data_IF_836848862081
#
_entry.id   IF_836848862081
#
_cell.length_a   1.000
_cell.length_b   1.000
_cell.length_c   1.000
_cell.angle_alpha   90.00
_cell.angle_beta   90.00
_cell.angle_gamma   90.00
#
_symmetry.space_group_name_H-M   'P 1'
#
loop_
_entity.id
_entity.type
_entity.pdbx_description
1 polymer ?
#
# COMPACT_ATOMS: atom_id res chain seq x y z
N UNK A 1 8.51 25.18 14.86
CA UNK A 1 9.51 25.04 13.50
C UNK A 1 10.32 24.65 14.57
N UNK A 2 10.81 23.27 14.34
CA UNK A 2 12.33 23.25 14.18
C UNK A 2 13.18 23.40 13.24
N UNK A 3 14.28 24.37 13.35
CA UNK A 3 15.21 24.76 12.36
C UNK A 3 15.97 23.90 12.10
N UNK A 4 16.03 22.76 11.70
CA UNK A 4 17.22 21.80 11.53
C UNK A 4 18.20 22.34 10.35
N UNK A 5 18.64 23.55 10.12
CA UNK A 5 19.50 23.67 8.81
C UNK A 5 21.14 22.66 9.31
N UNK A 6 20.93 21.96 7.95
CA UNK A 6 21.86 20.84 7.89
C UNK A 6 22.74 21.68 7.38
N UNK A 7 24.16 21.42 8.18
CA UNK A 7 24.73 22.55 8.41
C UNK A 7 26.32 21.71 7.81
N UNK A 8 26.34 20.16 7.70
CA UNK A 8 27.33 19.43 6.97
C UNK A 8 27.34 18.67 6.08
N UNK A 9 28.30 17.84 5.30
CA UNK A 9 27.64 16.88 4.70
C UNK A 9 27.50 15.62 4.92
N UNK A 10 28.52 15.14 6.30
CA UNK A 10 28.34 14.34 6.95
C UNK A 10 26.78 14.20 7.66
N UNK A 11 26.30 15.11 7.94
CA UNK A 11 24.67 15.04 8.09
C UNK A 11 23.71 14.62 6.94
N UNK A 12 24.21 15.06 5.91
CA UNK A 12 23.32 15.14 5.10
C UNK A 12 23.11 13.51 4.43
N UNK A 13 24.83 13.14 4.49
CA UNK A 13 24.66 11.53 4.45
C UNK A 13 24.23 10.79 5.58
N UNK A 14 24.10 11.12 6.23
CA UNK A 14 23.73 10.22 7.44
C UNK A 14 22.21 10.15 7.70
N UNK A 15 21.36 11.32 7.14
CA UNK A 15 19.99 11.51 6.82
C UNK A 15 19.48 10.73 5.42
N UNK A 16 20.55 10.51 4.52
CA UNK A 16 20.28 9.39 3.27
C UNK A 16 20.28 8.32 3.19
N UNK A 17 20.98 7.78 4.81
CA UNK A 17 21.37 6.53 5.05
C UNK A 17 20.30 6.17 5.90
N UNK A 18 19.73 7.03 6.83
CA UNK A 18 18.42 6.67 7.22
C UNK A 18 17.13 6.33 6.75
N UNK A 19 17.14 7.55 5.35
CA UNK A 19 16.22 7.16 4.52
C UNK A 19 16.44 5.97 3.44
N UNK A 20 16.84 5.84 3.46
CA UNK A 20 17.52 4.45 2.50
C UNK A 20 17.04 2.86 3.23
N UNK A 21 17.33 3.27 4.68
CA UNK A 21 16.99 1.90 5.54
C UNK A 21 15.09 2.21 5.56
N UNK A 22 14.84 3.37 5.87
CA UNK A 22 12.96 3.87 5.48
C UNK A 22 12.68 3.31 4.28
N UNK A 23 13.19 3.34 3.32
CA UNK A 23 12.51 3.11 1.85
C UNK A 23 13.16 1.17 1.91
N UNK A 24 13.80 0.67 2.54
CA UNK A 24 14.26 -0.54 2.64
C UNK A 24 13.16 -1.58 3.33
N UNK A 25 12.74 -1.05 4.42
CA UNK A 25 11.46 -1.04 4.95
C UNK A 25 9.87 -1.02 4.46
N UNK A 26 9.87 -0.03 3.76
CA UNK A 26 8.54 -0.08 2.58
C UNK A 26 8.89 -1.35 1.92
N UNK A 27 10.08 -1.41 1.15
CA UNK A 27 9.82 -2.15 -0.01
C UNK A 27 9.45 -3.76 0.45
N UNK A 28 10.29 -3.94 1.83
CA UNK A 28 9.80 -5.22 2.40
C UNK A 28 8.12 -5.34 3.42
N UNK A 29 8.07 -4.27 3.77
CA UNK A 29 6.45 -4.04 3.56
C UNK A 29 5.45 -4.00 2.70
N UNK A 30 6.05 -3.68 1.40
CA UNK A 30 5.40 -3.92 0.46
C UNK A 30 4.90 -5.38 -0.58
N UNK A 31 6.18 -6.00 -0.66
CA UNK A 31 6.57 -7.78 -0.56
C UNK A 31 5.42 -8.31 0.29
N UNK A 32 5.15 -7.92 1.32
CA UNK A 32 4.54 -9.33 2.70
C UNK A 32 3.15 -8.63 2.23
N UNK A 33 2.96 -7.31 2.03
CA UNK A 33 1.57 -7.10 1.79
C UNK A 33 0.83 -8.18 0.23
N UNK A 34 1.74 -8.13 -0.23
CA UNK A 34 1.60 -8.50 -1.67
C UNK A 34 1.46 -10.36 -1.43
N UNK A 35 2.29 -10.52 -0.41
CA UNK A 35 1.96 -12.33 -0.07
C UNK A 35 0.64 -12.70 0.57
N UNK A 36 0.27 -11.37 1.78
CA UNK A 36 -0.90 -11.74 2.62
C UNK A 36 -1.80 -11.21 1.36
N UNK A 37 -2.35 -10.53 0.42
CA UNK A 37 -3.41 -10.10 -0.45
C UNK A 37 -3.22 -11.37 -1.28
N UNK A 38 -2.11 -12.40 -1.65
CA UNK A 38 -2.70 -13.40 -2.49
C UNK A 38 -2.67 -14.71 -1.75
N UNK A 39 -2.62 -14.66 -0.03
CA UNK A 39 -2.58 -15.89 1.13
C UNK A 39 -4.19 -15.77 1.51
N UNK A 40 -4.78 -14.78 1.57
CA UNK A 40 -5.82 -14.73 2.25
C UNK A 40 -6.11 -14.44 3.41
N UNK A 41 -4.77 -13.94 4.04
CA UNK A 41 -4.93 -13.48 5.69
C UNK A 41 -5.63 -12.91 6.19
N UNK A 42 -5.46 -13.13 7.37
CA UNK A 42 -6.58 -12.71 8.47
C UNK A 42 -7.06 -11.04 8.19
N UNK A 43 -8.01 -10.57 8.32
CA UNK A 43 -8.12 -9.20 7.94
C UNK A 43 -7.50 -7.89 9.26
N UNK A 44 -7.06 -8.78 10.42
CA UNK A 44 -6.74 -7.69 11.80
C UNK A 44 -5.26 -7.65 11.33
N UNK A 45 -4.60 -8.76 10.38
CA UNK A 45 -3.07 -9.13 10.51
C UNK A 45 -3.01 -7.99 9.00
N UNK A 46 -3.35 -7.96 8.44
CA UNK A 46 -3.94 -6.86 6.89
C UNK A 46 -3.19 -5.44 7.08
N UNK A 47 -5.04 -5.01 8.12
CA UNK A 47 -5.19 -3.63 8.74
C UNK A 47 -3.46 -3.48 9.52
N UNK A 48 -3.35 -4.13 10.69
CA UNK A 48 -2.10 -3.56 11.15
C UNK A 48 -0.59 -3.58 10.16
N UNK A 49 -0.44 -4.25 8.77
CA UNK A 49 0.73 -4.21 8.08
C UNK A 49 0.07 -3.09 7.40
N UNK A 50 -0.86 -2.95 6.66
CA UNK A 50 -1.16 -1.18 6.20
C UNK A 50 -0.82 -0.08 7.00
N UNK A 51 -1.28 -0.33 8.46
CA UNK A 51 -0.96 0.65 9.26
C UNK A 51 0.62 1.03 9.71
N UNK A 52 1.46 0.03 9.67
CA UNK A 52 2.52 -0.03 10.06
C UNK A 52 3.53 0.21 8.56
N UNK A 53 3.45 0.05 7.56
CA UNK A 53 3.43 0.85 6.08
C UNK A 53 2.95 2.02 6.12
N UNK A 54 2.09 2.98 6.13
CA UNK A 54 1.80 4.18 6.28
C UNK A 54 2.45 5.09 7.57
N UNK A 55 2.88 4.42 8.86
CA UNK A 55 3.73 5.35 9.25
C UNK A 55 5.51 5.40 9.09
N UNK A 56 5.67 4.50 8.04
CA UNK A 56 6.69 4.26 7.35
C UNK A 56 7.04 5.47 6.49
N UNK A 57 6.02 5.36 5.56
CA UNK A 57 5.90 6.27 4.47
C UNK A 57 5.60 8.04 4.81
N UNK A 58 4.76 7.97 6.03
CA UNK A 58 5.17 9.38 6.60
C UNK A 58 6.37 9.93 6.76
N UNK A 59 6.82 8.77 7.37
CA UNK A 59 8.58 9.18 8.37
C UNK A 59 9.49 9.69 6.92
N UNK A 60 9.42 8.71 5.49
CA UNK A 60 10.05 8.56 4.19
C UNK A 60 9.92 10.46 3.59
N UNK A 61 8.26 10.64 3.76
CA UNK A 61 8.00 11.57 3.09
C UNK A 61 8.53 13.02 3.68
N UNK A 62 8.92 12.87 4.80
CA UNK A 62 9.24 14.37 5.09
C UNK A 62 10.50 14.39 4.63
N UNK A 63 11.13 13.94 4.17
CA UNK A 63 12.59 14.12 3.27
C UNK A 63 11.85 14.66 1.88
N UNK A 64 10.77 15.74 1.43
CA UNK A 64 10.56 16.39 0.44
C UNK A 64 10.68 17.83 0.68
N UNK A 65 10.70 18.66 1.67
CA UNK A 65 11.44 19.39 2.69
C UNK A 65 13.05 19.60 2.92
N UNK A 66 13.37 18.41 3.40
CA UNK A 66 14.62 18.31 3.59
C UNK A 66 15.05 17.83 2.26
N UNK A 67 15.19 17.75 1.35
CA UNK A 67 15.72 17.41 0.03
C UNK A 67 15.75 18.61 -1.12
N UNK A 68 15.14 19.95 -0.59
CA UNK A 68 15.65 21.48 -1.19
C UNK A 68 16.68 21.79 -0.33
N UNK A 69 16.97 21.92 1.04
CA UNK A 69 17.90 21.85 1.56
C UNK A 69 19.45 21.04 1.03
N UNK A 70 19.50 20.04 0.37
CA UNK A 70 20.41 19.43 0.16
C UNK A 70 20.68 19.82 -1.56
N UNK A 71 19.59 20.59 -2.29
CA UNK A 71 20.39 20.90 -3.59
C UNK A 71 21.04 21.96 -3.18
N UNK A 72 20.52 23.00 -2.23
CA UNK A 72 21.37 24.00 -2.29
C UNK A 72 22.64 23.38 -1.89
N UNK A 73 22.90 22.45 -0.84
CA UNK A 73 24.72 22.45 -0.01
C UNK A 73 25.10 21.82 -1.03
N UNK A 74 24.69 20.92 -2.39
CA UNK A 74 25.48 20.14 -3.32
C UNK A 74 26.00 21.24 -4.15
N UNK A 75 25.49 22.53 -4.01
CA UNK A 75 26.39 23.43 -5.16
C UNK A 75 27.92 24.03 -4.46
N UNK A 76 27.98 23.64 -3.71
CA UNK A 76 28.89 23.97 -2.65
C UNK A 76 30.41 22.77 -2.35
N UNK A 77 29.95 21.96 -2.17
CA UNK A 77 31.34 21.16 -2.35
C UNK A 77 32.06 20.57 -3.84
N UNK A 78 33.63 20.70 -3.03
CA UNK A 78 34.88 20.59 -3.97
C UNK A 78 35.00 19.16 -3.74
N UNK A 79 34.30 18.19 -3.12
CA UNK A 79 35.09 17.06 -2.49
C UNK A 79 34.47 15.80 -3.75
N UNK A 80 35.29 15.35 -4.51
CA UNK A 80 34.73 14.46 -5.72
C UNK A 80 34.11 12.97 -4.98
N UNK A 81 34.37 12.15 -3.93
CA UNK A 81 34.41 11.31 -2.83
C UNK A 81 33.12 11.92 -2.28
N UNK A 82 32.94 12.83 -1.84
CA UNK A 82 31.60 13.42 -1.33
C UNK A 82 30.33 13.19 -2.89
N UNK A 83 30.86 14.16 -3.87
CA UNK A 83 29.56 13.71 -4.95
C UNK A 83 29.59 12.61 -5.02
N UNK A 84 30.18 11.60 -5.18
CA UNK A 84 30.15 10.35 -5.68
C UNK A 84 29.44 9.32 -4.71
N UNK A 85 29.67 9.47 -3.51
CA UNK A 85 28.58 8.43 -2.31
C UNK A 85 26.83 9.17 -2.16
N UNK A 86 26.94 10.44 -2.63
CA UNK A 86 25.72 11.15 -2.57
C UNK A 86 24.86 10.93 -3.92
N UNK A 87 25.56 10.94 -5.21
CA UNK A 87 24.70 9.94 -6.06
C UNK A 87 24.64 8.74 -6.44
N UNK A 88 25.55 8.06 -5.54
CA UNK A 88 25.31 6.44 -4.96
C UNK A 88 24.28 6.62 -4.57
N UNK A 89 23.84 6.94 -3.27
CA UNK A 89 22.63 6.71 -2.56
C UNK A 89 21.58 6.97 -2.74
N UNK A 90 21.34 8.23 -4.08
CA UNK A 90 20.14 9.00 -4.38
C UNK A 90 19.82 8.24 -5.47
N UNK A 91 20.88 7.46 -5.83
CA UNK A 91 20.43 6.10 -7.25
C UNK A 91 20.13 5.03 -6.72
N UNK A 92 20.02 4.72 -5.36
CA UNK A 92 20.24 3.31 -4.75
C UNK A 92 18.58 3.85 -4.15
N UNK A 93 18.16 5.14 -3.69
CA UNK A 93 16.21 5.08 -3.06
C UNK A 93 15.85 5.63 -4.49
N UNK A 94 16.52 6.01 -5.44
CA UNK A 94 15.59 5.73 -6.90
C UNK A 94 14.82 4.60 -7.09
N UNK A 95 15.90 3.55 -7.08
CA UNK A 95 15.78 2.56 -7.80
C UNK A 95 14.66 1.73 -6.88
N UNK A 96 14.50 1.85 -5.46
CA UNK A 96 13.63 0.92 -4.30
C UNK A 96 12.37 1.78 -4.57
N UNK A 97 12.25 3.21 -4.24
CA UNK A 97 11.25 3.68 -4.92
C UNK A 97 10.33 3.54 -6.14
N UNK A 98 11.69 3.43 -7.04
CA UNK A 98 10.75 2.83 -8.63
C UNK A 98 9.98 1.25 -8.30
N UNK A 99 10.98 0.35 -7.79
CA UNK A 99 10.14 -1.30 -7.38
C UNK A 99 8.78 -0.93 -5.77
N UNK A 100 9.03 0.16 -5.49
CA UNK A 100 7.84 -0.16 -4.70
C UNK A 100 6.40 0.77 -5.04
N UNK A 101 6.60 1.35 -6.15
CA UNK A 101 5.87 1.78 -6.83
C UNK A 101 5.21 0.64 -7.81
N UNK A 102 6.00 -0.03 -8.48
CA UNK A 102 5.67 -1.19 -9.15
C UNK A 102 4.57 -2.26 -8.40
N UNK A 103 5.15 -2.22 -7.15
CA UNK A 103 4.48 -3.39 -6.38
C UNK A 103 3.00 -2.73 -5.87
N UNK A 104 3.44 -1.79 -5.58
CA UNK A 104 1.63 -0.76 -5.43
C UNK A 104 0.73 -1.34 -6.36
N UNK A 105 1.00 -0.95 -7.44
CA UNK A 105 0.33 -0.82 -8.63
C UNK A 105 -0.10 -2.19 -8.66
N UNK A 106 0.75 -3.54 -8.00
CA UNK A 106 0.40 -4.50 -8.53
C UNK A 106 -0.59 -4.97 -7.04
N UNK A 107 -0.35 -4.41 -6.52
CA UNK A 107 -1.07 -4.40 -4.92
C UNK A 107 -2.38 -3.53 -4.94
N UNK A 108 -2.66 -2.89 -5.98
CA UNK A 108 -4.06 -1.66 -6.05
C UNK A 108 -4.66 -2.75 -6.60
N UNK A 109 -4.20 -3.64 -7.89
CA UNK A 109 -4.97 -4.31 -9.05
C UNK A 109 -5.59 -5.66 -8.47
N UNK A 110 -4.46 -6.12 -7.32
CA UNK A 110 -5.12 -7.71 -6.49
C UNK A 110 -6.72 -6.76 -5.57
N UNK A 111 -6.73 -5.97 -4.98
CA UNK A 111 -7.31 -5.18 -4.42
C UNK A 111 -8.42 -5.10 -5.19
N UNK A 112 -8.46 -4.56 -6.13
CA UNK A 112 -9.61 -4.11 -7.59
C UNK A 112 -9.86 -5.29 -7.47
N UNK A 113 -9.70 -6.32 -7.69
CA UNK A 113 -10.21 -7.46 -8.15
C UNK A 113 -10.63 -8.03 -7.07
N UNK A 114 -10.16 -8.48 -6.05
CA UNK A 114 -10.86 -9.10 -4.74
C UNK A 114 -12.17 -7.95 -4.27
N UNK A 115 -12.40 -6.71 -4.40
CA UNK A 115 -13.79 -5.78 -4.36
C UNK A 115 -14.47 -6.17 -5.67
N UNK A 116 -13.93 -6.89 -6.97
CA UNK A 116 -14.94 -6.82 -7.77
C UNK A 116 -15.86 -8.63 -7.48
N UNK A 117 -14.66 -9.13 -7.23
CA UNK A 117 -15.29 -10.62 -6.72
C UNK A 117 -16.55 -10.72 -5.38
N UNK A 118 -16.32 -9.78 -4.60
CA UNK A 118 -17.28 -9.84 -3.54
C UNK A 118 -18.21 -8.80 -4.07
N UNK A 119 -18.29 -8.00 -4.80
CA UNK A 119 -19.32 -7.63 -5.76
C UNK A 119 -20.06 -8.40 -6.26
N UNK A 120 -19.55 -9.20 -7.09
CA UNK A 120 -20.10 -10.33 -7.53
C UNK A 120 -20.95 -11.27 -6.99
N UNK A 121 -20.22 -11.90 -5.91
CA UNK A 121 -20.75 -12.53 -5.35
C UNK A 121 -22.25 -12.16 -4.01
N UNK A 122 -22.19 -10.53 -3.97
CA UNK A 122 -23.28 -10.05 -3.10
C UNK A 122 -24.68 -9.87 -3.80
N UNK A 123 -23.96 -9.53 -5.45
CA UNK A 123 -25.64 -9.61 -6.58
C UNK A 123 -26.03 -10.80 -6.51
N UNK A 124 -25.12 -12.47 -6.36
CA UNK A 124 -25.63 -13.24 -6.90
C UNK A 124 -26.73 -13.87 -5.36
N UNK A 125 -25.94 -12.84 -4.09
CA UNK A 125 -26.89 -13.96 -3.08
C UNK A 125 -28.00 -12.75 -2.99
N UNK A 126 -28.38 -11.74 -3.43
CA UNK A 126 -29.51 -10.39 -3.71
C UNK A 126 -30.49 -11.23 -4.84
N UNK A 127 -29.96 -11.81 -5.64
CA UNK A 127 -30.72 -12.61 -6.93
C UNK A 127 -31.61 -13.72 -6.04
N UNK A 128 -30.19 -14.60 -5.15
CA UNK A 128 -30.75 -15.86 -4.61
C UNK A 128 -31.92 -15.54 -3.94
N UNK A 129 -31.74 -14.43 -3.22
CA UNK A 129 -32.98 -13.87 -1.89
C UNK A 129 -34.63 -13.73 -2.90
N UNK A 130 -33.92 -12.57 -3.39
CA UNK A 130 -35.12 -12.17 -4.77
C UNK A 130 -36.18 -13.80 -5.47
N UNK A 131 -35.20 -14.72 -5.72
CA UNK A 131 -35.98 -15.81 -6.16
C UNK A 131 -36.53 -16.76 -5.18
N UNK A 132 -36.21 -16.77 -3.75
CA UNK A 132 -36.64 -17.42 -2.28
C UNK A 132 -37.99 -16.21 -2.39
N UNK A 133 -38.13 -15.36 -2.01
CA UNK A 133 -39.26 -14.43 -2.18
C UNK A 133 -40.13 -14.42 -3.02
N UNK A 134 -39.88 -14.78 -3.92
CA UNK A 134 -41.05 -15.11 -5.44
C UNK A 134 -41.50 -16.50 -5.18
N UNK A 135 -40.82 -17.23 -5.13
CA UNK A 135 -41.13 -19.00 -4.74
C UNK A 135 -41.93 -18.91 -3.13
N UNK A 136 -41.69 -18.42 -1.66
CA UNK A 136 -42.21 -18.02 -1.22
C UNK A 136 -43.74 -17.28 -0.81
N UNK A 137 -43.92 -16.61 -1.86
CA UNK A 137 -45.09 -15.60 -2.39
C UNK A 137 -46.39 -16.44 -3.29
N UNK A 138 -45.53 -17.14 -4.46
CA UNK A 138 -46.13 -18.17 -5.31
C UNK A 138 -46.62 -19.23 -4.21
N UNK A 139 -46.25 -20.01 -3.06
CA UNK A 139 -46.44 -20.90 -2.28
C UNK A 139 -48.19 -20.56 -1.22
N UNK A 140 -47.38 -18.90 -0.96
CA UNK A 140 -49.10 -18.53 -0.32
C UNK A 140 -49.78 -18.01 -0.84
N UNK A 141 -49.64 -17.50 -2.19
CA UNK A 141 -50.69 -17.34 -2.93
C UNK A 141 -51.84 -18.21 -3.74
N UNK A 142 -50.99 -19.22 -3.82
CA UNK A 142 -52.08 -20.57 -4.85
C UNK A 142 -51.09 -22.06 -3.30
N UNK A 143 -52.27 -21.70 -2.00
CA UNK A 143 -52.04 -22.71 -1.00
C UNK A 143 -52.84 -24.09 -1.40
N UNK A 144 -53.42 -24.26 -2.61
CA UNK A 144 -54.08 -25.40 -3.02
C UNK A 144 -53.61 -26.11 -3.75
N UNK A 145 -52.22 -26.62 -4.28
CA UNK A 145 -51.26 -27.41 -4.33
C UNK A 145 -50.75 -28.32 -3.60
N UNK A 146 -51.09 -28.22 -2.15
CA UNK A 146 -50.96 -28.90 -1.15
C UNK A 146 -51.85 -30.06 -0.64
N UNK A 147 -52.59 -30.10 -1.77
CA UNK A 147 -54.02 -31.17 -1.11
C UNK A 147 -54.28 -32.29 -2.29
N UNK A 148 -53.30 -32.44 -2.95
CA UNK A 148 -53.72 -34.04 -4.25
C UNK A 148 -53.14 -35.04 -3.86
N UNK A 149 -52.51 -35.75 -2.56
CA UNK A 149 -52.56 -36.87 -2.10
C UNK A 149 -52.64 -36.97 -0.47
N UNK A 150 -53.54 -36.64 -0.01
CA UNK A 150 -54.67 -37.30 0.98
C UNK A 150 -56.31 -37.72 0.65
#
# INVERSE_FOLDING_TARGET
>A
MVNNKINSYDEIINLLGIRLDDCDKILRNTIELKEMLNGGDEEDLLIKKMQERGIIIKRASALGEECHSIKELVGGIDDEEGKYLLKERVGKMRKLLDEIALLDKENKSLIESRINEIALNLEKIQESKQLVRSLDQNINDNPSFIDVCG
#
